data_IF_538689855566
#
_entry.id   IF_538689855566
#
_cell.length_a   1.000
_cell.length_b   1.000
_cell.length_c   1.000
_cell.angle_alpha   90.00
_cell.angle_beta   90.00
_cell.angle_gamma   90.00
#
_symmetry.space_group_name_H-M   'P 1'
#
loop_
_entity.id
_entity.type
_entity.pdbx_description
1 polymer ?
#
# COMPACT_ATOMS: atom_id res chain seq x y z
N UNK A 1 -22.20 36.16 -2.26
CA UNK A 1 -20.97 35.04 -3.01
C UNK A 1 -20.68 33.92 -1.31
N UNK A 2 -21.67 33.39 -1.33
CA UNK A 2 -21.50 32.60 0.18
C UNK A 2 -21.36 30.84 -0.32
N UNK A 3 -21.12 30.14 -1.38
CA UNK A 3 -21.91 28.86 -1.89
C UNK A 3 -20.81 27.88 -1.49
N UNK A 4 -19.57 28.00 -1.68
CA UNK A 4 -18.23 27.10 -1.93
C UNK A 4 -18.03 27.12 -0.47
N UNK A 5 -17.46 28.03 0.29
CA UNK A 5 -16.25 28.24 1.37
C UNK A 5 -17.48 27.54 2.76
N UNK A 6 -18.83 27.87 2.59
CA UNK A 6 -20.14 27.04 3.56
C UNK A 6 -20.05 25.07 2.94
N UNK A 7 -19.93 25.19 1.55
CA UNK A 7 -19.99 23.78 1.34
C UNK A 7 -18.92 23.22 1.76
N UNK A 8 -17.62 23.86 2.00
CA UNK A 8 -16.57 23.35 2.44
C UNK A 8 -16.37 22.84 3.49
N UNK A 9 -16.98 24.14 4.60
CA UNK A 9 -17.35 23.85 5.93
C UNK A 9 -18.27 22.70 6.50
N UNK A 10 -18.73 22.57 5.44
CA UNK A 10 -20.20 21.40 6.25
C UNK A 10 -19.57 20.39 5.90
N UNK A 11 -18.66 20.03 4.77
CA UNK A 11 -18.21 18.70 4.55
C UNK A 11 -17.00 18.47 5.59
N UNK A 12 -16.27 19.55 5.95
CA UNK A 12 -15.20 19.23 7.03
C UNK A 12 -16.30 19.22 8.54
N UNK A 13 -17.02 19.49 8.99
CA UNK A 13 -18.15 19.19 9.90
C UNK A 13 -18.56 17.99 10.04
N UNK A 14 -18.92 17.76 8.74
CA UNK A 14 -19.42 16.22 8.07
C UNK A 14 -18.83 14.74 8.75
N UNK A 15 -16.93 15.60 8.05
CA UNK A 15 -16.23 14.31 8.23
C UNK A 15 -15.98 14.45 9.59
N UNK A 16 -15.72 15.64 10.59
CA UNK A 16 -15.35 15.21 11.97
C UNK A 16 -16.92 14.74 12.75
N UNK A 17 -18.07 15.19 12.21
CA UNK A 17 -19.05 14.51 12.80
C UNK A 17 -19.41 12.73 12.35
N UNK A 18 -19.00 12.58 11.42
CA UNK A 18 -18.67 11.03 11.50
C UNK A 18 -17.00 10.40 11.86
N UNK A 19 -16.05 11.31 12.48
CA UNK A 19 -14.96 11.58 12.36
C UNK A 19 -14.47 10.86 14.01
N UNK A 20 -15.28 10.04 14.61
CA UNK A 20 -15.09 9.31 15.63
C UNK A 20 -15.15 7.82 15.82
N UNK A 21 -15.23 7.07 14.50
CA UNK A 21 -15.56 5.75 14.16
C UNK A 21 -14.05 5.25 13.36
N UNK A 22 -13.33 4.03 13.59
CA UNK A 22 -11.80 3.83 13.00
C UNK A 22 -12.24 4.17 11.66
N UNK A 23 -10.65 4.78 11.18
CA UNK A 23 -10.19 4.74 9.56
C UNK A 23 -10.89 3.62 9.26
N UNK A 24 -10.80 3.61 7.64
CA UNK A 24 -10.36 2.13 7.40
C UNK A 24 -9.10 2.03 7.17
N UNK A 25 -9.18 0.75 7.02
CA UNK A 25 -7.51 0.06 6.64
C UNK A 25 -6.91 0.88 5.74
N UNK A 26 -7.67 0.88 4.48
CA UNK A 26 -7.38 1.51 3.46
C UNK A 26 -6.33 3.03 3.64
N UNK A 27 -7.55 3.99 4.52
CA UNK A 27 -6.97 5.13 5.01
C UNK A 27 -5.62 5.48 5.73
N UNK A 28 -5.57 4.20 6.74
CA UNK A 28 -4.61 3.93 7.41
C UNK A 28 -3.16 3.95 6.51
N UNK A 29 -3.44 3.08 5.73
CA UNK A 29 -2.41 2.67 4.65
C UNK A 29 -1.71 4.11 4.26
N UNK A 30 -2.89 4.59 3.78
CA UNK A 30 -2.91 6.40 2.81
C UNK A 30 -1.70 7.08 4.07
N UNK A 31 -2.43 7.10 5.19
CA UNK A 31 -2.01 7.82 5.93
C UNK A 31 -0.75 7.92 6.45
N UNK A 32 -0.37 6.83 6.36
CA UNK A 32 1.08 5.97 6.78
C UNK A 32 2.05 6.44 5.64
N UNK A 33 1.61 6.27 3.82
CA UNK A 33 2.45 6.56 3.19
C UNK A 33 3.07 7.63 2.56
N UNK A 34 1.70 8.67 2.89
CA UNK A 34 2.03 10.04 2.77
C UNK A 34 2.74 10.64 3.69
N UNK A 35 2.63 10.46 5.06
CA UNK A 35 4.10 10.65 6.14
C UNK A 35 5.41 10.07 5.45
N UNK A 36 5.38 9.17 4.74
CA UNK A 36 6.17 8.91 4.25
C UNK A 36 7.09 9.61 2.72
N UNK A 37 6.03 10.26 2.02
CA UNK A 37 6.63 11.07 1.40
C UNK A 37 6.10 10.20 -0.04
N UNK A 38 5.02 9.25 -0.23
CA UNK A 38 4.75 8.73 -1.39
C UNK A 38 3.60 9.61 -1.80
N UNK A 39 3.42 9.58 -3.55
CA UNK A 39 2.43 10.44 -4.37
C UNK A 39 1.07 9.96 -4.07
N UNK A 40 0.42 10.25 -3.81
CA UNK A 40 -0.79 9.95 -4.52
C UNK A 40 -1.18 8.58 -5.43
N UNK A 41 -0.27 8.73 -6.75
CA UNK A 41 -0.34 8.04 -7.42
C UNK A 41 0.21 6.50 -7.25
N UNK A 42 1.74 6.69 -6.69
CA UNK A 42 2.27 5.78 -6.02
C UNK A 42 1.52 4.97 -5.07
N UNK A 43 0.70 6.33 -3.98
CA UNK A 43 -0.02 5.19 -3.49
C UNK A 43 -1.08 4.27 -3.65
N UNK A 44 -2.22 4.59 -4.82
CA UNK A 44 -2.65 4.17 -5.56
C UNK A 44 -2.03 2.56 -5.76
N UNK A 45 -1.17 2.73 -6.84
CA UNK A 45 -0.73 1.61 -6.91
C UNK A 45 0.10 0.13 -5.80
N UNK A 46 0.61 1.05 -4.89
CA UNK A 46 0.45 0.29 -3.68
C UNK A 46 -1.22 -0.65 -3.61
N UNK A 47 -1.93 0.22 -3.00
CA UNK A 47 -3.07 -0.01 -2.78
C UNK A 47 -3.71 -1.17 -3.61
N UNK A 48 -3.74 -1.27 -4.63
CA UNK A 48 -3.79 -2.29 -5.81
C UNK A 48 -3.26 -3.66 -5.91
N UNK A 49 -1.91 -3.35 -5.42
CA UNK A 49 -1.29 -4.25 -5.18
C UNK A 49 -2.12 -5.21 -4.03
N UNK A 50 -2.10 -4.66 -2.57
CA UNK A 50 -2.41 -4.65 -1.39
C UNK A 50 -3.72 -5.42 -1.52
N UNK A 51 -4.99 -5.04 -2.58
CA UNK A 51 -6.30 -5.35 -2.58
C UNK A 51 -6.43 -6.69 -2.90
N UNK A 52 -5.21 -6.74 -4.15
CA UNK A 52 -5.59 -8.02 -4.77
C UNK A 52 -4.91 -9.16 -3.85
N UNK A 53 -3.90 -8.94 -3.27
CA UNK A 53 -3.22 -10.18 -2.04
C UNK A 53 -3.85 -9.89 -0.89
N UNK A 54 -4.53 -9.46 -0.47
CA UNK A 54 -5.30 -9.13 0.33
C UNK A 54 -6.93 -9.83 0.33
N UNK A 55 -7.50 -9.89 -0.88
CA UNK A 55 -8.95 -10.09 -1.36
C UNK A 55 -9.43 -8.95 -1.29
N UNK A 56 -8.96 -7.89 -0.73
CA UNK A 56 -10.08 -6.59 -0.24
C UNK A 56 -9.97 -6.16 1.06
N UNK A 57 -9.49 -7.13 2.07
CA UNK A 57 -9.63 -7.18 3.28
C UNK A 57 -8.88 -6.09 4.12
N UNK A 58 -7.40 -5.91 3.74
CA UNK A 58 -6.64 -4.54 3.69
C UNK A 58 -5.70 -5.21 4.91
N UNK A 59 -6.51 -6.54 5.64
CA UNK A 59 -5.64 -7.08 6.93
C UNK A 59 -4.00 -7.38 7.07
N UNK A 60 -3.43 -6.76 7.88
CA UNK A 60 -1.61 -7.22 7.99
C UNK A 60 -2.04 -8.72 8.12
N UNK A 61 -2.84 -9.15 9.29
CA UNK A 61 -2.85 -10.09 9.52
C UNK A 61 -3.40 -11.60 8.75
N UNK A 62 -3.89 -11.17 7.25
CA UNK A 62 -4.55 -11.89 6.47
C UNK A 62 -3.58 -13.08 6.43
N UNK A 63 -3.97 -14.28 6.56
CA UNK A 63 -3.04 -15.56 6.19
C UNK A 63 -3.79 -15.85 5.13
N UNK A 64 -2.91 -16.51 4.01
CA UNK A 64 -3.20 -17.43 2.91
C UNK A 64 -3.97 -18.84 3.14
N UNK A 65 -4.97 -18.81 2.31
CA UNK A 65 -5.80 -20.34 2.93
C UNK A 65 -5.40 -21.60 2.44
N UNK A 66 -4.17 -21.47 2.21
CA UNK A 66 -3.30 -22.96 1.48
C UNK A 66 -1.75 -22.82 1.73
N UNK A 67 -1.35 -21.86 2.61
CA UNK A 67 0.07 -21.87 2.20
C UNK A 67 0.26 -20.70 4.02
N UNK A 68 1.61 -20.64 3.31
CA UNK A 68 2.51 -19.64 4.72
C UNK A 68 2.69 -18.14 4.28
N UNK A 69 1.73 -17.81 3.35
CA UNK A 69 1.93 -16.02 3.04
C UNK A 69 1.03 -15.37 4.26
N UNK A 70 1.87 -14.35 4.51
CA UNK A 70 1.10 -13.47 5.44
C UNK A 70 0.98 -11.91 5.52
N UNK A 71 -0.20 -11.43 5.84
CA UNK A 71 0.11 -9.79 5.74
C UNK A 71 -0.60 -9.09 4.49
N UNK A 72 -0.16 -7.71 4.17
CA UNK A 72 -0.70 -6.54 3.27
C UNK A 72 0.28 -6.98 1.81
N UNK A 73 1.26 -7.45 1.89
CA UNK A 73 2.08 -8.32 1.06
C UNK A 73 2.48 -9.36 0.74
N UNK A 74 1.61 -10.37 1.35
CA UNK A 74 1.07 -11.76 1.36
C UNK A 74 2.67 -12.07 1.11
N UNK A 75 3.85 -12.23 2.43
CA UNK A 75 4.96 -12.35 2.68
C UNK A 75 5.24 -13.58 2.49
N UNK A 76 5.21 -14.57 1.37
CA UNK A 76 5.90 -15.30 1.26
C UNK A 76 7.11 -15.38 1.15
N UNK A 77 7.89 -15.70 0.22
CA UNK A 77 9.74 -15.51 0.20
C UNK A 77 10.25 -14.25 1.07
N UNK A 78 9.13 -13.53 1.36
CA UNK A 78 10.06 -12.09 1.67
C UNK A 78 9.54 -12.17 3.44
N UNK A 79 8.83 -13.19 3.88
CA UNK A 79 9.08 -13.64 5.69
C UNK A 79 9.85 -13.71 6.31
N UNK A 80 11.20 -13.83 6.01
CA UNK A 80 12.68 -14.00 6.58
C UNK A 80 13.11 -12.56 6.83
N UNK A 81 13.00 -11.84 5.47
CA UNK A 81 13.46 -10.61 6.01
C UNK A 81 12.72 -9.68 6.34
N UNK A 82 11.18 -9.76 6.38
CA UNK A 82 10.38 -9.30 7.74
C UNK A 82 10.45 -9.73 8.75
N UNK A 83 10.73 -10.38 9.32
CA UNK A 83 10.78 -10.71 10.80
C UNK A 83 12.33 -10.50 11.16
N UNK A 84 13.40 -10.59 10.58
CA UNK A 84 15.05 -10.12 10.69
C UNK A 84 14.66 -8.39 10.46
N UNK A 85 13.73 -7.66 9.80
CA UNK A 85 13.72 -6.28 10.22
C UNK A 85 13.44 -5.96 10.89
N UNK A 86 11.88 -6.73 12.25
CA UNK A 86 11.13 -6.50 13.05
C UNK A 86 12.23 -7.03 14.52
N UNK A 87 12.80 -8.03 14.42
CA UNK A 87 14.24 -7.91 15.37
C UNK A 87 14.96 -7.06 15.54
N UNK A 88 15.74 -6.12 14.35
CA UNK A 88 16.97 -5.48 14.24
C UNK A 88 16.14 -4.10 14.68
N UNK A 89 14.57 -4.03 14.29
CA UNK A 89 14.22 -2.35 14.96
C UNK A 89 13.97 -2.42 16.15
N UNK A 90 13.61 -3.64 17.10
CA UNK A 90 12.96 -3.60 18.37
C UNK A 90 11.11 -3.48 17.81
N UNK A 91 10.29 -3.76 16.59
CA UNK A 91 9.19 -3.95 15.93
C UNK A 91 8.63 -4.53 16.67
N UNK A 92 7.07 -4.83 16.58
CA UNK A 92 5.96 -5.70 16.89
C UNK A 92 5.35 -6.03 15.23
N UNK A 93 4.92 -6.98 14.44
CA UNK A 93 4.15 -7.05 13.57
C UNK A 93 3.20 -5.77 13.81
N UNK A 94 2.67 -5.28 12.73
CA UNK A 94 1.44 -4.45 12.71
C UNK A 94 1.73 -4.05 11.20
N UNK A 95 0.54 -3.06 11.08
CA UNK A 95 0.30 -2.38 9.61
C UNK A 95 1.45 -2.09 9.39
N UNK A 96 1.92 -0.53 10.42
CA UNK A 96 2.70 0.36 10.51
C UNK A 96 4.39 -0.38 10.19
N UNK A 97 4.57 -1.57 10.48
CA UNK A 97 5.08 -2.68 10.74
C UNK A 97 5.57 -2.96 9.01
N UNK A 98 4.57 -3.57 8.46
CA UNK A 98 5.00 -4.19 7.13
C UNK A 98 5.14 -2.75 6.23
N UNK A 99 3.85 -1.30 6.15
CA UNK A 99 4.41 -0.47 5.21
C UNK A 99 6.28 0.54 5.35
N UNK A 100 6.51 0.24 6.86
CA UNK A 100 8.11 0.53 7.34
C UNK A 100 8.71 -0.36 6.50
N UNK A 101 8.98 -1.72 6.62
CA UNK A 101 9.43 -2.44 5.88
C UNK A 101 9.37 -2.81 4.29
N UNK A 102 8.68 -2.47 3.90
CA UNK A 102 8.36 -2.11 2.17
C UNK A 102 8.98 -0.96 2.11
N UNK A 103 8.67 0.14 2.39
CA UNK A 103 9.69 1.17 2.30
C UNK A 103 11.00 1.15 2.56
N UNK A 104 11.19 0.44 3.70
CA UNK A 104 12.95 0.58 3.76
C UNK A 104 13.31 -0.58 2.80
N UNK A 105 12.49 -1.31 2.17
CA UNK A 105 13.11 -2.22 1.01
C UNK A 105 13.48 -1.61 -0.49
N UNK A 106 12.05 -0.76 -0.76
CA UNK A 106 12.28 0.52 -2.36
C UNK A 106 13.03 1.55 -2.06
N UNK A 107 13.49 1.90 -0.83
CA UNK A 107 14.89 2.43 -0.50
C UNK A 107 15.94 1.92 -0.69
N UNK A 108 16.36 0.56 -0.77
CA UNK A 108 17.13 -0.25 -0.63
C UNK A 108 18.32 -0.36 0.82
N UNK A 109 17.45 0.38 1.79
CA UNK A 109 17.88 -0.16 3.36
C UNK A 109 18.25 -1.71 3.47
N UNK A 110 17.04 -2.24 3.03
CA UNK A 110 17.55 -3.71 3.14
C UNK A 110 17.61 -4.37 1.85
N UNK A 111 18.60 -5.12 1.98
CA UNK A 111 19.23 -5.64 0.39
C UNK A 111 18.02 -6.78 0.06
N UNK A 112 17.74 -7.20 -0.41
CA UNK A 112 16.10 -7.94 -0.78
C UNK A 112 15.82 -8.28 -2.18
N UNK A 113 15.91 -6.58 -3.21
CA UNK A 113 15.68 -6.26 -4.30
C UNK A 113 16.87 -6.71 -4.74
N UNK A 114 18.01 -5.84 -4.65
CA UNK A 114 19.12 -5.66 -5.28
C UNK A 114 19.24 -4.17 -5.82
N UNK A 115 20.14 -3.53 -5.81
CA UNK A 115 20.47 -1.96 -6.80
C UNK A 115 19.54 -1.83 -7.95
N UNK A 116 19.50 -2.44 -8.93
CA UNK A 116 19.18 -2.32 -10.03
C UNK A 116 17.42 -2.15 -10.01
N UNK A 117 16.90 -3.19 -9.12
CA UNK A 117 15.73 -3.02 -9.03
C UNK A 117 15.06 -2.34 -7.99
N UNK A 118 15.42 -1.49 -6.92
CA UNK A 118 15.75 -0.55 -6.11
C UNK A 118 15.18 0.79 -6.98
N UNK A 119 16.05 0.56 -8.15
CA UNK A 119 16.49 1.58 -8.83
C UNK A 119 15.02 2.31 -9.90
N UNK A 120 14.70 0.66 -10.32
CA UNK A 120 13.28 0.74 -11.29
C UNK A 120 11.89 1.00 -10.26
N UNK A 121 11.89 0.40 -9.10
CA UNK A 121 10.59 0.96 -8.57
C UNK A 121 10.94 2.54 -7.88
N UNK A 122 11.73 3.25 -8.02
CA UNK A 122 11.97 4.26 -7.55
C UNK A 122 11.80 5.13 -8.50
N UNK A 123 12.04 4.77 -9.79
CA UNK A 123 11.79 5.23 -11.12
C UNK A 123 10.63 5.43 -11.17
N UNK A 124 9.73 4.28 -11.25
CA UNK A 124 8.41 3.86 -11.45
C UNK A 124 7.20 4.77 -10.33
N UNK A 125 7.75 4.57 -9.02
CA UNK A 125 6.59 5.71 -8.39
C UNK A 125 6.84 6.91 -8.09
N UNK A 126 7.68 7.71 -9.63
CA UNK A 126 7.20 9.18 -10.33
C UNK A 126 6.72 9.04 -11.50
N UNK A 127 6.31 7.81 -11.66
CA UNK A 127 5.32 8.30 -13.26
C UNK A 127 3.88 8.65 -13.03
N UNK A 128 3.26 9.46 -14.25
CA UNK A 128 1.84 9.50 -14.33
C UNK A 128 0.63 8.29 -14.08
N UNK A 129 1.23 7.54 -14.52
CA UNK A 129 0.10 6.26 -14.84
C UNK A 129 0.29 4.97 -13.89
N UNK A 130 -1.06 5.65 -12.93
CA UNK A 130 -1.20 4.50 -11.79
C UNK A 130 -1.56 2.83 -12.00
N UNK A 131 -1.77 2.61 -13.54
CA UNK A 131 -2.09 1.48 -14.01
C UNK A 131 -0.82 0.52 -14.02
N UNK A 132 0.44 1.45 -14.73
CA UNK A 132 1.59 1.24 -14.99
C UNK A 132 2.70 0.98 -13.50
N UNK A 133 2.37 1.81 -12.80
CA UNK A 133 3.06 1.66 -11.12
C UNK A 133 2.46 0.35 -10.24
N UNK A 134 1.36 -0.14 -10.74
CA UNK A 134 0.72 -1.13 -9.86
C UNK A 134 1.51 -2.25 -10.71
N UNK A 135 1.49 -2.32 -11.92
CA UNK A 135 2.44 -3.42 -12.44
C UNK A 135 3.54 -3.56 -12.31
N UNK A 136 4.60 -2.56 -12.05
CA UNK A 136 6.05 -2.29 -12.13
C UNK A 136 6.04 -2.89 -10.61
N UNK A 137 4.97 -2.32 -9.74
CA UNK A 137 4.66 -2.81 -7.95
C UNK A 137 5.14 -3.97 -8.08
N UNK A 138 4.33 -4.59 -8.54
CA UNK A 138 4.00 -6.30 -8.67
C UNK A 138 5.30 -6.88 -9.39
N UNK A 139 5.84 -6.79 -10.23
CA UNK A 139 6.94 -7.30 -10.77
C UNK A 139 8.27 -6.78 -10.60
N UNK A 140 8.14 -6.17 -9.55
CA UNK A 140 9.64 -5.89 -9.21
C UNK A 140 9.81 -6.66 -7.55
N UNK A 141 8.24 -5.81 -6.93
CA UNK A 141 8.08 -5.91 -5.33
C UNK A 141 7.75 -6.99 -4.97
N UNK A 142 6.27 -7.44 -5.47
CA UNK A 142 5.22 -8.48 -4.91
C UNK A 142 5.88 -9.68 -5.86
N UNK A 143 6.05 -10.11 -7.10
CA UNK A 143 6.66 -10.83 -7.95
C UNK A 143 5.12 -11.87 -8.14
N UNK A 144 3.98 -11.30 -7.75
CA UNK A 144 2.59 -12.12 -7.66
C UNK A 144 2.08 -12.10 -8.97
N UNK A 145 0.77 -12.77 -8.86
CA UNK A 145 0.58 -12.87 -10.33
C UNK A 145 -0.50 -11.33 -10.48
N UNK A 146 -0.32 -11.01 -11.84
CA UNK A 146 -1.01 -9.74 -12.29
C UNK A 146 -2.45 -9.80 -11.90
N UNK A 147 -3.45 -10.97 -11.92
CA UNK A 147 -4.61 -11.16 -12.22
C UNK A 147 -5.15 -12.47 -11.54
N UNK A 148 -6.42 -12.08 -10.64
CA UNK A 148 -6.99 -13.46 -10.20
C UNK A 148 -8.22 -13.25 -10.29
N UNK A 149 -9.36 -14.43 -9.88
CA UNK A 149 -10.73 -14.09 -9.72
C UNK A 149 -11.34 -13.34 -9.18
N UNK A 150 -10.49 -12.28 -8.12
CA UNK A 150 -10.87 -11.06 -7.78
C UNK A 150 -10.81 -10.18 -8.31
N UNK A 151 -9.55 -9.79 -9.42
CA UNK A 151 -9.49 -8.55 -10.48
C UNK A 151 -8.07 -8.69 -10.53
N UNK A 152 -7.58 -7.14 -11.21
CA UNK A 152 -6.77 -7.09 -11.93
C UNK A 152 -5.86 -5.89 -11.13
N UNK A 153 -4.32 -5.74 -10.64
CA UNK A 153 -3.64 -5.20 -9.67
C UNK A 153 -3.69 -3.25 -10.67
N UNK A 154 -3.73 -3.38 -12.10
CA UNK A 154 -3.80 -2.28 -12.99
C UNK A 154 -5.41 -1.75 -12.71
N UNK A 155 -6.67 -2.29 -12.82
CA UNK A 155 -7.93 -2.04 -12.61
C UNK A 155 -8.06 -1.62 -11.06
N UNK A 156 -7.60 -2.05 -9.85
CA UNK A 156 -7.80 -1.84 -8.52
C UNK A 156 -7.20 -0.70 -8.02
N UNK A 157 -6.04 -0.74 -8.98
CA UNK A 157 -4.89 0.76 -8.56
C UNK A 157 -6.00 1.82 -8.96
N UNK A 158 -6.22 1.96 -10.26
CA UNK A 158 -7.58 3.23 -10.78
C UNK A 158 -8.28 3.51 -10.28
N UNK A 159 -9.20 2.37 -9.53
CA UNK A 159 -10.49 2.28 -8.88
C UNK A 159 -9.93 3.19 -7.22
N UNK A 160 -8.95 2.41 -6.66
CA UNK A 160 -8.41 3.03 -5.32
C UNK A 160 -7.93 4.68 -5.65
N UNK A 161 -7.34 5.14 -6.82
CA UNK A 161 -6.86 6.45 -7.08
C UNK A 161 -8.32 6.99 -7.07
N UNK A 162 -9.49 6.94 -7.66
CA UNK A 162 -10.10 7.62 -8.04
C UNK A 162 -11.44 7.47 -6.86
N UNK A 163 -11.18 6.87 -5.98
CA UNK A 163 -11.53 6.78 -4.80
C UNK A 163 -11.31 7.47 -3.53
N UNK A 164 -9.85 7.33 -2.96
CA UNK A 164 -9.76 8.37 -2.45
C UNK A 164 -8.69 9.38 -2.82
N UNK A 165 -8.42 9.83 -3.80
CA UNK A 165 -7.41 11.02 -4.23
C UNK A 165 -8.55 11.42 -5.48
#
# INVERSE_FOLDING_TARGET
MAGIDDLMNLISSVKEAFGAGSSSPQQEIIDVLKDKGYSDKAIAGILGNIELETGGTFDYKQEENDGDAYGLFQFDFMKPYYFNYLEKNAKRDSLQSQLDFMDSVVKGEIDMLGAGNVEKIQESFKKDDVAEIAKDFNTIFEKGKMKTDYGKRDELAEKNYSMYF
#
